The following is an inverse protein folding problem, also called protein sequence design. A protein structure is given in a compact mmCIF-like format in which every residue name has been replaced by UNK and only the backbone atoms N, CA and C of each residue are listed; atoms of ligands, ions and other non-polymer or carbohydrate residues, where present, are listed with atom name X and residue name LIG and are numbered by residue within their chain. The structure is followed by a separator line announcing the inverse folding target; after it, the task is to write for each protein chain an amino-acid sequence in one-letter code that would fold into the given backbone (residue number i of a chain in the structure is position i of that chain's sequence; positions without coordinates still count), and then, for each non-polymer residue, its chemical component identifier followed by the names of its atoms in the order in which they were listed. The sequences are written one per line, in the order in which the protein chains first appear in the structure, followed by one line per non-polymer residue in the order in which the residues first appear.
data_IF_094517289335
#
_entry.id   IF_094517289335
#
_cell.length_a   1.000
_cell.length_b   1.000
_cell.length_c   1.000
_cell.angle_alpha   90.00
_cell.angle_beta   90.00
_cell.angle_gamma   90.00
#
_symmetry.space_group_name_H-M   'P 1'
#
loop_
_entity.id
_entity.type
_entity.pdbx_description
1 polymer ?
#
# COMPACT_ATOMS: atom_id res chain seq x y z
N UNK A 1 0.04 -27.39 -4.18
CA UNK A 1 -0.96 -25.98 -4.50
C UNK A 1 -2.48 -26.66 -4.98
N UNK A 2 -3.19 -27.32 -4.64
CA UNK A 2 -4.28 -27.77 -5.41
C UNK A 2 -5.46 -26.55 -6.14
N UNK A 3 -5.45 -26.78 -7.69
CA UNK A 3 -5.99 -25.48 -8.31
C UNK A 3 -7.09 -26.36 -9.27
N UNK A 4 -7.67 -27.94 -9.22
CA UNK A 4 -8.42 -28.62 -9.91
C UNK A 4 -9.74 -28.16 -9.33
N UNK A 5 -10.19 -27.07 -8.76
CA UNK A 5 -11.10 -26.37 -8.92
C UNK A 5 -11.74 -25.54 -9.59
N UNK A 6 -10.58 -24.92 -10.13
CA UNK A 6 -10.53 -23.78 -11.35
C UNK A 6 -10.79 -24.06 -13.19
N UNK A 7 -11.00 -25.47 -13.09
CA UNK A 7 -11.24 -26.11 -14.53
C UNK A 7 -9.65 -26.75 -14.70
N UNK A 8 -9.70 -26.97 -15.92
CA UNK A 8 -9.09 -27.96 -16.74
C UNK A 8 -7.38 -26.91 -16.94
N UNK A 9 -6.15 -26.96 -16.88
CA UNK A 9 -5.56 -26.23 -17.74
C UNK A 9 -5.38 -25.99 -18.74
N UNK A 10 -5.62 -24.92 -19.45
CA UNK A 10 -5.37 -24.96 -21.27
C UNK A 10 -3.82 -24.55 -21.58
N UNK A 11 -3.11 -24.31 -20.77
CA UNK A 11 -1.65 -24.31 -20.84
C UNK A 11 -0.98 -23.78 -19.48
N UNK A 12 0.96 -23.53 -19.60
CA UNK A 12 1.32 -23.68 -18.31
C UNK A 12 1.05 -22.36 -17.57
N UNK A 13 1.18 -22.51 -16.75
CA UNK A 13 1.04 -20.95 -15.92
C UNK A 13 2.09 -20.17 -15.95
N UNK A 14 1.49 -18.76 -15.98
CA UNK A 14 2.71 -17.60 -16.62
C UNK A 14 3.06 -16.70 -15.56
N UNK A 15 4.26 -16.77 -15.18
CA UNK A 15 4.92 -15.86 -14.59
C UNK A 15 4.22 -14.19 -14.58
N UNK A 16 3.73 -13.86 -14.04
CA UNK A 16 3.13 -11.85 -13.93
C UNK A 16 4.73 -11.73 -13.14
N UNK A 17 4.99 -10.57 -14.04
CA UNK A 17 6.43 -10.11 -13.34
C UNK A 17 6.15 -8.26 -12.83
N UNK A 18 5.66 -8.03 -11.61
CA UNK A 18 5.56 -6.76 -10.85
C UNK A 18 5.13 -7.61 -9.63
N UNK A 19 4.59 -6.36 -8.77
CA UNK A 19 4.55 -6.06 -7.18
C UNK A 19 5.75 -6.68 -6.83
N UNK A 20 5.84 -6.14 -5.19
CA UNK A 20 7.22 -5.96 -4.27
C UNK A 20 7.38 -7.12 -3.45
N UNK A 21 6.27 -8.28 -2.84
CA UNK A 21 6.14 -9.00 -2.03
C UNK A 21 6.09 -10.87 -2.17
N UNK A 22 5.22 -10.74 -3.61
CA UNK A 22 4.20 -12.32 -3.82
C UNK A 22 4.89 -12.72 -5.10
N UNK A 23 4.62 -13.85 -5.40
CA UNK A 23 4.96 -13.90 -6.65
C UNK A 23 3.41 -14.32 -7.42
N UNK A 24 2.91 -13.79 -8.90
CA UNK A 24 1.78 -13.76 -9.42
C UNK A 24 2.78 -14.43 -10.74
N UNK A 25 1.28 -15.29 -10.73
CA UNK A 25 0.91 -15.98 -12.12
C UNK A 25 -0.72 -16.03 -12.75
N UNK A 26 -0.60 -16.05 -14.50
CA UNK A 26 -1.63 -16.48 -14.83
C UNK A 26 -2.13 -17.70 -14.92
N UNK A 27 -3.01 -18.31 -15.03
CA UNK A 27 -3.67 -19.63 -15.17
C UNK A 27 -4.80 -19.55 -16.31
N UNK A 28 -4.81 -19.93 -17.29
CA UNK A 28 -6.03 -19.92 -18.10
C UNK A 28 -6.24 -21.63 -18.03
N UNK A 29 -7.62 -21.25 -18.12
CA UNK A 29 -8.16 -22.96 -18.22
C UNK A 29 -9.39 -23.13 -19.27
N UNK A 30 -10.20 -24.19 -18.50
CA UNK A 30 -11.52 -24.17 -19.75
C UNK A 30 -12.76 -23.59 -19.03
N UNK A 31 -12.40 -23.01 -17.50
CA UNK A 31 -13.01 -22.09 -16.92
C UNK A 31 -12.98 -20.68 -17.02
N UNK A 32 -12.25 -20.26 -17.41
CA UNK A 32 -11.36 -18.75 -17.49
C UNK A 32 -10.20 -18.96 -17.20
N UNK A 33 -9.72 -17.62 -16.94
CA UNK A 33 -8.49 -16.67 -16.65
C UNK A 33 -8.34 -16.70 -14.75
N UNK A 34 -7.53 -16.88 -14.27
CA UNK A 34 -7.26 -16.71 -13.14
C UNK A 34 -6.13 -16.32 -12.70
N UNK A 35 -6.00 -15.11 -11.54
CA UNK A 35 -4.59 -14.49 -10.86
C UNK A 35 -4.05 -15.13 -9.87
N UNK A 36 -3.32 -15.93 -9.80
CA UNK A 36 -3.02 -17.25 -9.00
C UNK A 36 -1.67 -16.16 -7.84
N UNK A 37 -1.90 -16.06 -6.92
CA UNK A 37 -0.72 -15.36 -5.84
C UNK A 37 -0.38 -16.57 -5.39
N UNK A 38 0.82 -16.76 -5.11
CA UNK A 38 2.18 -17.30 -4.04
C UNK A 38 1.98 -16.07 -2.43
N UNK A 39 1.76 -16.60 -1.60
CA UNK A 39 1.88 -15.63 -0.27
C UNK A 39 3.38 -15.51 0.01
N UNK A 40 4.06 -14.74 0.04
CA UNK A 40 5.26 -14.61 0.84
C UNK A 40 5.05 -14.27 2.68
N UNK A 41 5.25 -15.45 2.80
CA UNK A 41 4.89 -15.54 4.63
C UNK A 41 5.94 -15.32 5.34
N UNK A 42 7.33 -15.26 4.70
CA UNK A 42 8.57 -15.78 5.95
C UNK A 42 9.21 -14.23 5.69
N UNK A 43 8.65 -13.17 4.78
CA UNK A 43 9.63 -11.83 5.15
C UNK A 43 8.20 -10.71 5.14
N UNK A 44 7.64 -11.37 5.56
CA UNK A 44 6.59 -10.12 6.35
C UNK A 44 6.69 -9.42 7.11
N UNK A 45 6.55 -7.89 7.52
CA UNK A 45 6.87 -7.19 8.71
C UNK A 45 5.46 -7.75 9.89
N UNK A 46 4.13 -8.53 9.44
CA UNK A 46 3.03 -8.61 10.39
C UNK A 46 2.73 -10.08 9.85
N UNK A 47 1.68 -10.59 10.94
CA UNK A 47 1.04 -11.91 10.67
C UNK A 47 0.09 -11.15 9.48
N UNK A 48 -0.32 -12.05 8.48
CA UNK A 48 -1.46 -11.81 7.75
C UNK A 48 -3.20 -12.96 8.01
N UNK A 49 -3.74 -12.62 8.41
CA UNK A 49 -5.19 -12.86 8.14
C UNK A 49 -5.66 -13.06 6.99
N UNK A 50 -5.54 -13.89 6.46
CA UNK A 50 -5.65 -14.24 4.93
C UNK A 50 -7.00 -14.64 5.22
N UNK A 51 -7.67 -15.47 5.81
CA UNK A 51 -9.15 -15.76 6.33
C UNK A 51 -10.47 -14.32 6.20
N UNK A 52 -9.62 -13.50 7.39
CA UNK A 52 -10.28 -11.98 7.41
C UNK A 52 -10.20 -11.12 6.09
N UNK A 53 -9.00 -11.04 5.66
CA UNK A 53 -8.76 -9.99 4.52
C UNK A 53 -9.63 -10.83 3.13
N UNK A 54 -9.76 -11.94 3.31
CA UNK A 54 -10.50 -12.84 1.85
C UNK A 54 -12.10 -12.93 2.23
N UNK A 55 -12.61 -12.62 3.47
CA UNK A 55 -14.01 -11.95 3.84
C UNK A 55 -14.16 -10.48 3.81
N UNK A 56 -13.43 -9.52 3.63
CA UNK A 56 -13.64 -8.46 3.36
C UNK A 56 -13.75 -8.09 2.05
N UNK A 57 -12.76 -8.63 1.38
CA UNK A 57 -12.33 -9.07 -0.10
C UNK A 57 -13.81 -9.47 -0.86
N UNK A 58 -14.25 -10.12 -0.49
CA UNK A 58 -16.14 -11.05 -0.80
C UNK A 58 -16.98 -9.99 -0.64
N UNK A 59 -16.65 -9.22 0.63
CA UNK A 59 -17.82 -8.60 0.94
C UNK A 59 -18.03 -7.40 0.19
N UNK A 60 -16.63 -6.37 -0.37
CA UNK A 60 -16.46 -5.68 -0.68
C UNK A 60 -16.69 -6.08 -2.63
N UNK A 61 -16.53 -6.79 -2.93
CA UNK A 61 -16.87 -7.86 -4.32
C UNK A 61 -18.41 -7.53 -4.27
N UNK A 62 -18.87 -8.22 -3.70
CA UNK A 62 -20.26 -8.26 -3.14
C UNK A 62 -21.26 -7.41 -3.49
N UNK A 63 -20.94 -6.04 -2.38
CA UNK A 63 -21.33 -4.38 -2.89
C UNK A 63 -21.03 -3.74 -4.15
N UNK A 64 -20.05 -4.44 -4.88
CA UNK A 64 -20.02 -3.94 -6.46
C UNK A 64 -18.69 -2.94 -6.25
N UNK A 65 -17.43 -3.41 -5.62
CA UNK A 65 -16.21 -2.22 -5.33
C UNK A 65 -15.80 -3.08 -6.86
N UNK A 66 -15.80 -2.04 -7.88
CA UNK A 66 -14.70 -2.19 -9.23
C UNK A 66 -13.05 -3.32 -8.64
N UNK A 67 -13.07 -5.01 -8.87
CA UNK A 67 -12.28 -5.47 -8.07
C UNK A 67 -12.29 -6.76 -9.28
N UNK A 68 -11.21 -7.80 -9.02
CA UNK A 68 -10.95 -9.05 -9.39
C UNK A 68 -12.20 -10.01 -8.45
N UNK A 69 -12.73 -10.57 -9.34
CA UNK A 69 -13.54 -11.66 -8.40
C UNK A 69 -12.69 -12.56 -7.63
N UNK A 70 -12.83 -12.40 -6.08
CA UNK A 70 -12.50 -13.51 -5.22
C UNK A 70 -12.83 -14.85 -5.33
N UNK A 71 -11.68 -15.56 -5.27
CA UNK A 71 -12.17 -16.86 -6.35
C UNK A 71 -11.88 -18.07 -4.35
N UNK A 72 -10.64 -18.00 -4.25
CA UNK A 72 -10.17 -19.15 -3.09
C UNK A 72 -9.05 -18.07 -2.56
N UNK A 73 -9.01 -18.24 -1.46
CA UNK A 73 -8.04 -18.56 -0.42
C UNK A 73 -7.26 -19.44 0.24
N UNK A 74 -6.14 -19.39 0.78
CA UNK A 74 -6.06 -20.75 1.29
C UNK A 74 -4.45 -19.86 2.17
N UNK A 75 -3.72 -20.60 2.72
CA UNK A 75 -3.03 -20.04 3.78
C UNK A 75 -1.45 -19.83 2.94
N UNK A 76 -1.46 -19.90 1.78
CA UNK A 76 -0.26 -20.20 0.69
C UNK A 76 -0.36 -19.33 -0.26
N UNK A 77 -1.77 -19.02 -0.64
CA UNK A 77 -2.03 -18.76 -2.08
C UNK A 77 -3.38 -18.16 -1.90
N UNK A 78 -3.59 -16.82 -2.54
CA UNK A 78 -4.85 -16.15 -3.10
C UNK A 78 -4.76 -16.66 -4.27
N UNK A 79 -6.64 -16.47 -5.28
CA UNK A 79 -7.05 -16.80 -6.62
C UNK A 79 -7.89 -16.00 -6.52
N UNK A 80 -7.84 -14.87 -7.54
CA UNK A 80 -8.79 -13.66 -8.19
C UNK A 80 -9.03 -14.38 -9.66
N UNK A 81 -9.98 -13.62 -10.40
CA UNK A 81 -10.37 -13.97 -11.47
C UNK A 81 -10.26 -12.98 -12.28
N UNK A 82 -8.95 -13.60 -13.47
CA UNK A 82 -8.46 -12.62 -14.42
C UNK A 82 -8.89 -11.49 -14.74
N UNK A 83 -8.05 -10.18 -14.40
CA UNK A 83 -9.22 -8.84 -15.13
C UNK A 83 -8.06 -8.13 -16.04
N UNK A 84 -8.30 -7.96 -16.98
CA UNK A 84 -7.84 -7.06 -18.25
C UNK A 84 -7.59 -6.15 -18.11
N UNK A 85 -6.92 -5.10 -17.59
CA UNK A 85 -6.99 -3.30 -17.53
C UNK A 85 -5.50 -2.88 -17.88
N UNK A 86 -5.61 -1.85 -17.90
CA UNK A 86 -4.28 -0.69 -17.98
C UNK A 86 -3.86 -0.11 -16.49
N UNK A 87 -2.08 -0.27 -17.07
CA UNK A 87 -1.33 -0.18 -15.27
C UNK A 87 -1.52 1.30 -15.37
N UNK A 88 -2.12 2.13 -14.08
CA UNK A 88 -2.02 2.56 -13.67
C UNK A 88 -0.61 3.74 -13.47
N UNK A 89 -0.54 5.33 -14.24
CA UNK A 89 1.35 5.64 -14.20
C UNK A 89 1.16 6.40 -13.00
N UNK A 90 2.58 6.48 -12.57
CA UNK A 90 2.82 6.99 -11.17
C UNK A 90 2.80 8.56 -11.45
N UNK A 91 1.28 9.36 -11.86
CA UNK A 91 1.34 10.66 -12.09
C UNK A 91 -0.03 11.19 -12.03
N UNK A 92 -0.38 12.19 -12.15
CA UNK A 92 -1.39 12.65 -11.14
C UNK A 92 -2.95 11.87 -12.80
N UNK A 93 -3.84 11.43 -11.37
CA UNK A 93 -4.41 10.47 -12.55
C UNK A 93 -6.32 12.09 -13.30
N UNK A 94 -6.89 11.58 -13.60
CA UNK A 94 -7.76 12.67 -13.85
C UNK A 94 -8.89 12.74 -12.81
N UNK A 95 -9.56 13.94 -12.83
CA UNK A 95 -10.82 14.74 -11.61
C UNK A 95 -11.46 12.97 -11.13
N UNK A 96 -12.07 12.74 -12.69
CA UNK A 96 -12.98 12.21 -12.39
C UNK A 96 -13.01 10.70 -12.06
N UNK A 97 -11.59 9.83 -12.60
CA UNK A 97 -11.02 8.78 -11.94
C UNK A 97 -10.43 8.84 -10.45
N UNK A 98 -10.10 10.08 -10.10
CA UNK A 98 -9.86 10.43 -9.01
C UNK A 98 -11.01 10.20 -7.59
N UNK A 99 -12.40 10.56 -8.19
CA UNK A 99 -13.83 11.01 -7.80
C UNK A 99 -14.77 9.59 -7.21
N UNK A 100 -14.21 8.58 -8.41
CA UNK A 100 -14.42 7.55 -8.48
C UNK A 100 -13.87 6.40 -7.62
N UNK A 101 -12.64 6.87 -7.31
CA UNK A 101 -11.72 6.00 -6.47
C UNK A 101 -12.75 6.43 -5.00
N UNK A 102 -12.63 7.85 -4.68
CA UNK A 102 -13.37 8.20 -3.76
C UNK A 102 -14.77 7.20 -3.21
N UNK A 103 -15.47 7.41 -4.39
CA UNK A 103 -16.91 6.66 -3.92
C UNK A 103 -16.04 5.37 -3.56
N UNK A 104 -15.68 4.42 -4.50
CA UNK A 104 -15.56 3.36 -3.69
C UNK A 104 -14.49 3.20 -2.44
N UNK A 105 -13.74 4.15 -1.69
CA UNK A 105 -13.25 4.25 -0.54
C UNK A 105 -14.70 4.17 0.23
N UNK A 106 -16.04 5.33 0.32
CA UNK A 106 -17.10 5.45 0.52
C UNK A 106 -17.61 3.66 0.67
N UNK A 107 -17.84 3.29 0.21
CA UNK A 107 -18.40 2.37 -0.30
C UNK A 107 -18.00 1.01 0.20
N UNK A 108 -16.43 0.94 0.44
CA UNK A 108 -15.47 -0.33 1.37
C UNK A 108 -16.09 0.31 2.88
N UNK A 109 -15.65 1.95 3.41
CA UNK A 109 -15.92 2.11 4.52
C UNK A 109 -17.24 1.79 5.25
N UNK A 110 -18.05 1.83 4.39
CA UNK A 110 -19.58 1.53 4.76
C UNK A 110 -19.79 0.14 4.84
N UNK A 111 -19.01 -0.89 4.64
CA UNK A 111 -19.50 -2.37 4.78
C UNK A 111 -18.98 -2.75 6.34
N UNK A 112 -20.36 -3.49 6.61
CA UNK A 112 -20.28 -3.92 8.18
C UNK A 112 -19.81 -5.45 8.07
N UNK A 113 -18.24 -5.27 8.32
CA UNK A 113 -17.40 -6.69 8.06
C UNK A 113 -17.05 -6.78 9.56
N UNK A 114 -16.60 -7.94 10.12
CA UNK A 114 -16.65 -8.06 11.54
C UNK A 114 -14.98 -8.32 11.11
N UNK A 115 -14.26 -7.35 12.03
CA UNK A 115 -12.66 -7.56 12.07
C UNK A 115 -12.48 -7.29 13.58
N UNK A 116 -11.96 -9.01 14.18
CA UNK A 116 -11.54 -9.32 15.49
C UNK A 116 -10.20 -9.09 16.11
N UNK A 117 -9.05 -8.59 14.72
CA UNK A 117 -7.63 -8.00 15.16
C UNK A 117 -7.49 -7.11 15.09
N UNK A 118 -7.13 -6.80 16.55
CA UNK A 118 -6.80 -5.50 16.52
C UNK A 118 -5.52 -4.99 16.06
N UNK A 119 -4.98 -4.17 15.74
CA UNK A 119 -3.64 -3.62 15.00
C UNK A 119 -3.01 -3.39 16.09
N UNK A 120 -1.75 -4.50 16.45
CA UNK A 120 -0.82 -4.07 17.31
C UNK A 120 0.01 -3.27 17.13
N UNK A 121 0.10 -1.53 16.80
CA UNK A 121 1.12 -0.64 16.58
C UNK A 121 2.35 -1.01 17.66
N UNK A 122 3.10 -1.67 17.02
CA UNK A 122 4.63 -1.67 17.14
C UNK A 122 5.47 -0.16 17.33
N UNK A 123 5.73 0.36 18.74
CA UNK A 123 6.14 1.83 18.45
C UNK A 123 7.08 1.60 17.59
N UNK A 124 7.19 2.80 16.80
CA UNK A 124 8.40 3.18 15.99
C UNK A 124 9.65 3.18 15.91
N UNK A 125 10.27 2.52 14.98
CA UNK A 125 11.74 1.93 15.58
C UNK A 125 12.83 3.30 15.55
N UNK A 126 13.66 2.96 16.50
CA UNK A 126 14.44 4.20 17.13
C UNK A 126 16.10 3.65 16.84
N UNK A 127 16.25 2.84 16.44
CA UNK A 127 17.70 1.87 15.94
C UNK A 127 18.34 2.74 14.67
N UNK A 128 17.75 3.78 14.14
CA UNK A 128 18.30 4.51 13.18
C UNK A 128 20.11 4.49 13.04
N UNK A 129 20.50 5.23 14.57
CA UNK A 129 22.17 5.81 15.21
C UNK A 129 22.70 4.22 14.36
N UNK A 130 21.99 2.61 14.94
CA UNK A 130 22.54 1.90 15.23
C UNK A 130 22.79 1.17 13.86
N UNK A 131 21.77 1.36 12.83
CA UNK A 131 21.73 1.22 11.78
C UNK A 131 22.80 1.91 10.79
N UNK A 132 22.74 3.22 11.09
CA UNK A 132 24.08 4.11 10.05
C UNK A 132 25.07 3.19 11.16
N UNK A 133 25.77 2.89 11.78
CA UNK A 133 27.25 2.70 12.00
C UNK A 133 27.04 1.31 11.57
N UNK A 134 26.08 0.59 11.56
CA UNK A 134 26.17 -1.35 10.89
C UNK A 134 26.55 -0.92 8.82
N UNK A 135 25.65 0.14 8.80
CA UNK A 135 26.03 0.44 7.54
C UNK A 135 26.99 1.19 6.99
N UNK A 136 27.60 1.93 7.84
CA UNK A 136 29.17 2.24 7.16
C UNK A 136 30.10 1.26 7.80
N UNK A 137 30.14 0.42 8.81
CA UNK A 137 30.99 -0.61 8.97
C UNK A 137 30.89 -1.84 7.84
N UNK A 138 29.88 -1.95 7.49
CA UNK A 138 29.77 -2.76 6.08
C UNK A 138 29.81 -2.54 4.49
N UNK A 139 30.54 -1.15 4.81
CA UNK A 139 30.61 -0.20 3.79
C UNK A 139 29.72 -0.02 2.14
N UNK A 140 28.08 0.08 3.19
CA UNK A 140 27.43 -0.14 2.35
C UNK A 140 26.63 1.51 1.23
N UNK A 141 26.71 1.86 0.22
CA UNK A 141 26.72 2.85 -0.82
C UNK A 141 25.97 3.79 -0.76
N UNK A 142 25.22 3.71 0.51
CA UNK A 142 24.16 5.15 0.85
C UNK A 142 24.28 4.98 2.29
N UNK A 143 25.41 4.60 3.25
CA UNK A 143 25.85 4.86 4.59
C UNK A 143 25.96 6.47 5.09
N UNK A 144 26.71 6.94 3.98
CA UNK A 144 26.49 8.53 4.66
C UNK A 144 25.56 8.91 4.95
N UNK A 145 24.53 8.62 3.54
CA UNK A 145 23.56 9.61 3.50
C UNK A 145 22.32 8.88 4.24
N UNK A 146 22.17 7.75 5.20
CA UNK A 146 21.86 7.46 6.15
C UNK A 146 22.37 8.09 7.27
N UNK A 147 23.83 8.09 7.90
CA UNK A 147 24.39 8.70 8.74
C UNK A 147 23.76 10.47 9.25
N UNK A 148 24.00 11.00 7.70
CA UNK A 148 23.36 12.68 7.80
C UNK A 148 22.30 12.75 8.37
N UNK A 149 21.17 11.48 8.01
CA UNK A 149 19.81 11.96 8.12
C UNK A 149 19.11 11.13 9.64
N UNK A 150 20.16 10.67 10.72
CA UNK A 150 19.51 9.87 11.16
C UNK A 150 18.54 10.51 12.77
N UNK A 151 18.94 11.53 12.80
CA UNK A 151 18.15 13.10 13.55
C UNK A 151 17.10 13.44 13.00
N UNK A 152 16.99 13.02 11.81
CA UNK A 152 15.67 13.35 10.77
C UNK A 152 14.46 12.30 11.39
N UNK A 153 15.06 10.89 10.94
CA UNK A 153 14.36 9.85 11.02
C UNK A 153 13.98 9.44 12.51
N UNK A 154 14.70 10.08 13.72
CA UNK A 154 14.60 10.27 14.58
C UNK A 154 13.24 10.69 15.14
N UNK A 155 13.13 12.31 14.52
CA UNK A 155 12.27 13.01 14.42
C UNK A 155 10.82 12.80 13.45
N UNK A 156 10.62 12.16 12.43
CA UNK A 156 9.81 11.10 11.64
C UNK A 156 9.05 10.29 12.77
N UNK A 157 9.87 9.38 13.50
CA UNK A 157 9.49 8.62 14.61
C UNK A 157 8.91 9.00 15.49
N UNK A 158 9.35 10.34 15.99
CA UNK A 158 8.62 10.41 16.93
C UNK A 158 7.24 11.25 16.46
N UNK A 159 6.87 12.07 15.88
CA UNK A 159 5.78 12.83 14.73
C UNK A 159 4.67 11.75 14.58
N UNK A 160 5.18 10.12 14.41
CA UNK A 160 4.35 9.06 14.28
C UNK A 160 3.83 8.24 15.20
N UNK A 161 4.54 8.25 16.52
CA UNK A 161 4.10 8.12 17.72
C UNK A 161 3.52 9.03 18.68
N UNK A 162 3.50 10.40 17.89
CA UNK A 162 2.83 11.48 18.95
C UNK A 162 1.57 11.95 18.35
N UNK A 163 1.55 11.93 16.92
CA UNK A 163 0.56 12.67 16.21
C UNK A 163 -1.05 12.10 16.86
N UNK A 164 -1.63 12.95 17.09
CA UNK A 164 -3.05 12.72 17.30
C UNK A 164 -3.97 12.23 15.93
N UNK A 165 -4.98 11.46 16.29
CA UNK A 165 -5.29 10.89 15.12
C UNK A 165 -6.83 10.88 15.22
N UNK A 166 -7.69 11.86 15.08
CA UNK A 166 -8.84 12.48 15.43
C UNK A 166 -9.65 11.85 14.28
N UNK A 167 -10.85 11.35 14.82
CA UNK A 167 -12.40 10.42 13.58
C UNK A 167 -12.12 9.18 14.34
N UNK A 168 -13.32 8.43 13.28
CA UNK A 168 -13.14 6.83 13.32
C UNK A 168 -12.36 6.20 13.28
N UNK A 169 -11.69 5.01 13.33
CA UNK A 169 -11.50 4.03 12.45
C UNK A 169 -12.20 3.55 11.12
N UNK A 170 -11.87 2.72 10.66
CA UNK A 170 -12.33 2.00 9.63
C UNK A 170 -11.60 0.96 9.25
N UNK A 171 -12.37 -0.06 8.72
CA UNK A 171 -12.15 -1.23 8.04
C UNK A 171 -11.71 -0.66 6.36
N UNK A 172 -10.28 -1.09 5.86
CA UNK A 172 -10.16 -0.24 4.39
C UNK A 172 -9.10 -0.74 4.31
N UNK A 173 -8.62 -0.70 3.13
CA UNK A 173 -7.90 -1.07 1.96
C UNK A 173 -6.04 -1.18 2.46
N UNK A 174 -5.99 0.19 2.85
CA UNK A 174 -4.40 0.68 3.78
C UNK A 174 -3.59 0.69 2.35
N UNK A 175 -3.85 0.33 1.32
CA UNK A 175 -2.48 0.55 0.08
C UNK A 175 -3.37 0.98 -1.46
N UNK A 176 -4.90 1.89 -1.26
CA UNK A 176 -4.41 2.10 -2.68
C UNK A 176 -4.06 3.38 -3.02
N UNK A 177 -3.35 2.63 -4.04
CA UNK A 177 -1.95 3.22 -5.01
C UNK A 177 -2.06 3.20 -6.18
N UNK A 178 -1.59 4.14 -7.20
CA UNK A 178 -1.26 3.86 -8.88
C UNK A 178 -0.70 2.24 -8.94
N UNK A 179 0.15 1.34 -8.72
CA UNK A 179 0.56 0.01 -8.70
C UNK A 179 -0.55 -0.54 -7.79
N UNK A 180 -1.61 -0.57 -7.32
CA UNK A 180 -2.76 -1.53 -7.26
C UNK A 180 -3.81 -0.89 -7.68
N UNK A 181 -4.01 -0.47 -8.75
CA UNK A 181 -5.28 0.38 -9.48
C UNK A 181 -5.28 -0.34 -10.78
N UNK A 182 -6.39 -0.52 -11.54
CA UNK A 182 -5.69 -0.61 -12.96
C UNK A 182 -7.06 0.13 -13.67
N UNK A 183 -6.86 0.83 -15.06
CA UNK A 183 -7.76 1.22 -15.38
C UNK A 183 -8.58 0.76 -16.85
N UNK A 184 -9.39 0.34 -16.41
CA UNK A 184 -10.63 -0.52 -17.62
C UNK A 184 -11.53 0.77 -17.79
N UNK A 185 -11.46 0.32 -19.39
CA UNK A 185 -12.53 1.68 -20.30
C UNK A 185 -12.58 3.39 -19.48
N UNK A 186 -11.45 3.46 -18.95
CA UNK A 186 -11.27 4.70 -18.19
C UNK A 186 -11.92 4.64 -16.60
N UNK A 187 -12.00 3.72 -16.36
CA UNK A 187 -12.59 3.44 -14.48
C UNK A 187 -11.80 2.28 -13.63
N UNK A 188 -11.53 2.93 -12.45
CA UNK A 188 -10.49 1.98 -11.54
C UNK A 188 -11.17 0.64 -11.36
N UNK A 189 -10.35 0.07 -11.08
CA UNK A 189 -10.39 -1.45 -10.65
C UNK A 189 -9.42 -1.45 -9.96
N UNK A 190 -9.78 -1.93 -8.12
CA UNK A 190 -8.37 -2.23 -7.15
C UNK A 190 -8.30 -3.52 -7.46
N UNK A 191 -7.34 -3.37 -6.79
CA UNK A 191 -5.83 -4.40 -6.55
C UNK A 191 -5.73 -4.64 -5.16
N UNK A 192 -5.21 -6.10 -4.84
CA UNK A 192 -4.38 -6.12 -3.93
C UNK A 192 -4.58 -5.47 -2.51
N UNK A 193 -5.48 -5.94 -1.75
CA UNK A 193 -6.38 -6.26 -0.47
C UNK A 193 -5.17 -6.86 0.29
N UNK A 194 -4.29 -7.22 0.20
CA UNK A 194 -3.75 -7.77 1.19
C UNK A 194 -3.24 -7.02 2.34
N UNK A 195 -3.26 -5.88 2.68
CA UNK A 195 -3.11 -4.91 4.12
C UNK A 195 -3.94 -4.57 4.36
N UNK A 196 -5.28 -4.90 4.30
CA UNK A 196 -6.54 -4.37 4.46
C UNK A 196 -6.21 -5.10 5.95
N UNK A 197 -7.08 -4.03 6.29
CA UNK A 197 -7.49 -4.11 8.09
C UNK A 197 -7.77 -2.99 8.54
N UNK A 198 -7.93 -2.56 9.84
CA UNK A 198 -8.38 -1.44 10.42
C UNK A 198 -7.11 -0.34 10.52
N UNK A 199 -7.87 1.00 10.15
CA UNK A 199 -6.92 2.22 9.87
C UNK A 199 -7.53 3.93 10.43
N UNK A 200 -7.10 4.98 10.90
CA UNK A 200 -7.74 6.02 11.03
C UNK A 200 -7.98 6.29 9.75
N UNK A 201 -9.28 6.89 9.44
CA UNK A 201 -10.00 7.72 8.36
C UNK A 201 -9.39 8.65 7.57
N UNK A 202 -8.56 9.34 8.69
CA UNK A 202 -7.89 10.09 7.70
C UNK A 202 -6.47 9.67 7.02
N UNK A 203 -5.64 8.81 7.46
CA UNK A 203 -4.63 8.07 6.82
C UNK A 203 -4.84 7.22 5.84
N UNK A 204 -5.57 7.26 5.25
CA UNK A 204 -6.56 6.42 4.22
C UNK A 204 -6.91 7.16 3.33
N UNK A 205 -7.65 8.00 3.33
CA UNK A 205 -7.88 8.86 2.24
C UNK A 205 -7.00 10.16 1.99
N UNK A 206 -6.29 10.23 2.86
CA UNK A 206 -4.88 11.43 2.63
C UNK A 206 -3.63 10.54 1.55
N UNK A 207 -3.80 9.34 2.51
CA UNK A 207 -2.69 8.45 1.21
C UNK A 207 -3.17 8.05 0.08
N UNK A 208 -4.05 7.96 0.53
CA UNK A 208 -4.89 7.46 -1.55
C UNK A 208 -5.15 9.50 -1.98
N UNK A 209 -5.46 10.05 -1.36
CA UNK A 209 -5.44 11.43 -2.57
C UNK A 209 -3.97 12.13 -2.58
N UNK A 210 -3.42 11.74 -1.88
CA UNK A 210 -2.02 12.45 -2.56
C UNK A 210 -1.31 11.55 -3.12
N UNK A 211 -1.41 10.06 -3.26
CA UNK A 211 -0.56 9.30 -4.00
C UNK A 211 -0.90 9.46 -5.81
N UNK A 212 -2.62 9.84 -6.00
CA UNK A 212 -3.29 9.89 -7.21
C UNK A 212 -3.25 11.29 -7.57
N UNK A 213 -2.81 12.29 -6.73
CA UNK A 213 -2.29 13.92 -6.87
C UNK A 213 -1.01 14.37 -7.64
N UNK A 214 -0.47 13.82 -7.63
CA UNK A 214 0.99 13.75 -7.38
C UNK A 214 1.65 12.52 -8.38
N UNK A 215 2.84 13.05 -8.73
CA UNK A 215 3.97 12.37 -9.54
C UNK A 215 4.92 11.54 -8.69
N UNK A 216 6.21 10.65 -8.88
CA UNK A 216 6.94 9.95 -8.48
C UNK A 216 7.84 10.58 -7.06
N UNK A 217 7.71 12.55 -6.78
CA UNK A 217 8.03 13.58 -6.23
C UNK A 217 6.86 14.23 -6.00
N UNK A 218 7.28 15.23 -4.78
CA UNK A 218 6.71 16.16 -4.37
C UNK A 218 6.61 17.48 -4.88
N UNK A 219 6.91 17.68 -5.78
CA UNK A 219 7.34 18.95 -6.42
C UNK A 219 6.07 19.06 -7.37
N UNK A 220 5.20 17.95 -7.91
CA UNK A 220 3.99 17.96 -8.58
C UNK A 220 3.02 17.80 -8.62
N UNK A 221 2.45 17.81 -7.29
CA UNK A 221 1.42 18.21 -6.98
C UNK A 221 -0.19 18.38 -7.50
N UNK A 222 -1.10 17.98 -7.81
CA UNK A 222 -2.37 18.75 -8.42
C UNK A 222 -3.59 18.79 -7.52
N UNK A 223 -3.67 20.05 -6.41
CA UNK A 223 -4.43 20.09 -5.74
C UNK A 223 -6.30 19.88 -5.78
N UNK A 224 -6.30 20.01 -6.90
CA UNK A 224 -8.00 19.79 -7.64
C UNK A 224 -8.10 17.84 -7.88
N UNK A 225 -6.74 17.56 -8.31
CA UNK A 225 -6.95 15.94 -8.29
C UNK A 225 -7.28 15.36 -6.67
N UNK A 226 -6.38 15.74 -6.20
CA UNK A 226 -6.52 15.33 -4.27
C UNK A 226 -7.96 15.59 -3.93
N UNK A 227 -8.29 16.78 -4.53
CA UNK A 227 -9.98 17.29 -3.58
C UNK A 227 -10.40 16.61 -4.34
N UNK A 228 -10.48 16.14 -5.44
CA UNK A 228 -11.21 15.26 -6.62
C UNK A 228 -11.65 14.12 -5.89
N UNK A 229 -10.56 13.30 -5.06
CA UNK A 229 -10.62 12.28 -3.98
C UNK A 229 -11.67 12.01 -2.74
N UNK A 230 -11.51 13.40 -2.06
CA UNK A 230 -12.46 13.77 -0.82
C UNK A 230 -13.99 13.93 -1.69
N UNK A 231 -14.05 14.94 -2.58
CA UNK A 231 -15.40 15.11 -3.59
C UNK A 231 -16.17 13.63 -3.45
N UNK A 232 -15.33 12.85 -4.02
CA UNK A 232 -15.69 11.66 -4.28
C UNK A 232 -16.32 10.93 -3.33
N UNK A 233 -15.44 10.86 -2.40
CA UNK A 233 -15.78 9.97 -0.96
C UNK A 233 -16.96 10.86 -0.21
N UNK A 234 -17.32 11.81 0.03
CA UNK A 234 -18.42 12.26 0.22
C UNK A 234 -19.84 12.33 -0.68
N UNK A 235 -19.42 12.46 -1.66
CA UNK A 235 -20.46 11.59 -3.12
C UNK A 235 -21.18 10.46 -2.50
N UNK A 236 -19.80 9.84 -2.79
CA UNK A 236 -20.19 8.02 -1.52
C UNK A 236 -20.92 8.21 -0.71
N UNK A 237 -21.60 9.14 0.07
CA UNK A 237 -21.96 9.20 1.35
C UNK A 237 -20.93 8.86 2.87
N UNK A 238 -19.69 9.12 2.25
CA UNK A 238 -18.88 9.38 3.45
C UNK A 238 -18.57 10.95 4.13
N UNK A 239 -18.46 10.94 5.45
CA UNK A 239 -17.95 12.21 6.02
C UNK A 239 -16.57 12.08 6.32
N UNK A 240 -15.79 13.47 6.13
CA UNK A 240 -14.78 13.60 5.99
C UNK A 240 -14.39 13.80 7.46
N UNK A 241 -13.15 12.99 7.96
CA UNK A 241 -12.63 13.62 9.21
C UNK A 241 -11.78 15.08 9.66
N UNK A 242 -11.90 15.27 10.75
CA UNK A 242 -10.89 16.99 10.84
C UNK A 242 -9.48 16.95 10.13
N UNK A 243 -9.55 17.86 9.54
CA UNK A 243 -8.33 18.51 8.87
C UNK A 243 -7.19 18.46 9.91
N UNK A 244 -5.93 18.31 9.39
CA UNK A 244 -4.66 18.24 10.12
C UNK A 244 -3.56 17.10 9.79
N UNK A 245 -2.58 17.10 10.49
CA UNK A 245 -1.27 16.12 9.98
C UNK A 245 -1.59 14.67 9.91
N UNK A 246 -2.63 14.52 11.07
CA UNK A 246 -2.92 12.72 11.06
C UNK A 246 -3.41 12.16 9.55
N UNK A 247 -3.64 13.37 8.59
CA UNK A 247 -4.12 12.38 7.00
C UNK A 247 -2.36 12.03 6.67
N UNK A 248 -1.29 12.51 7.25
CA UNK A 248 -0.03 12.16 5.89
C UNK A 248 0.41 11.13 7.00
N UNK A 249 0.44 10.27 8.19
CA UNK A 249 1.15 9.77 9.29
C UNK A 249 1.10 8.59 9.09
N UNK A 250 -0.06 7.85 8.58
CA UNK A 250 0.22 6.33 7.91
C UNK A 250 1.27 6.83 6.92
N UNK A 251 0.99 7.08 5.24
CA UNK A 251 2.01 7.25 5.03
C UNK A 251 3.55 7.60 5.11
N UNK A 252 3.65 8.42 5.86
CA UNK A 252 5.14 8.42 6.38
C UNK A 252 5.33 7.42 7.10
N UNK A 253 4.27 6.88 8.24
CA UNK A 253 4.88 5.71 9.21
C UNK A 253 5.03 4.76 8.47
N UNK A 254 4.53 4.12 7.40
CA UNK A 254 4.59 2.88 6.85
C UNK A 254 6.20 2.85 5.53
N UNK A 255 6.43 3.98 5.25
CA UNK A 255 7.45 4.41 4.74
C UNK A 255 8.65 4.70 5.52
N UNK A 256 8.71 4.62 6.89
CA UNK A 256 9.74 4.93 7.85
C UNK A 256 9.92 3.52 7.72
N UNK A 257 8.51 2.50 8.03
CA UNK A 257 9.19 0.83 8.55
C UNK A 257 9.92 0.12 6.87
N UNK A 258 9.17 1.31 5.75
CA UNK A 258 9.42 0.38 4.66
C UNK A 258 11.22 0.62 4.22
N UNK A 259 11.95 1.93 4.34
CA UNK A 259 13.16 2.29 5.20
C UNK A 259 13.76 1.27 5.99
N UNK A 260 13.22 0.84 6.62
CA UNK A 260 14.09 0.32 7.86
C UNK A 260 14.02 -1.05 7.32
N UNK A 261 13.21 -1.84 7.08
CA UNK A 261 13.10 -2.69 6.24
C UNK A 261 13.97 -3.61 4.90
N UNK A 262 13.97 -2.42 4.08
CA UNK A 262 15.32 -2.98 3.12
C UNK A 262 16.55 -2.50 3.77
N UNK A 263 16.66 -1.80 4.96
CA UNK A 263 18.13 -1.57 4.82
C UNK A 263 18.28 -2.65 5.91
N UNK A 264 17.85 -3.10 7.04
CA UNK A 264 18.25 -4.49 7.74
C UNK A 264 18.14 -6.05 6.33
N UNK A 265 17.94 -5.78 5.60
CA UNK A 265 17.61 -6.80 4.04
C UNK A 265 19.24 -6.22 3.80
N UNK A 266 19.65 -5.10 3.34
CA UNK A 266 20.53 -5.43 2.74
C UNK A 266 22.35 -5.45 3.53
N UNK A 267 21.83 -4.87 4.81
CA UNK A 267 22.92 -5.16 6.32
C UNK A 267 23.19 -6.75 6.26
N UNK A 268 21.97 -7.79 6.22
CA UNK A 268 22.01 -9.14 5.81
C UNK A 268 22.97 -9.82 4.69
N UNK A 269 22.91 -9.17 3.42
CA UNK A 269 23.14 -9.10 2.87
C UNK A 269 23.63 -10.54 1.79
N UNK A 270 22.19 -11.21 2.43
CA UNK A 270 21.63 -12.53 1.24
C UNK A 270 20.69 -12.39 0.67
N UNK A 271 20.38 -13.07 -0.79
CA UNK A 271 19.39 -12.40 -1.75
C UNK A 271 18.45 -13.82 -0.89
N UNK A 272 17.46 -12.49 -0.41
CA UNK A 272 15.97 -13.57 0.09
C UNK A 272 15.19 -14.55 -0.68
N UNK A 273 15.28 -15.44 0.03
CA UNK A 273 14.61 -16.88 -0.66
C UNK A 273 13.09 -16.25 -1.70
N UNK A 274 12.27 -15.27 -0.82
CA UNK A 274 11.21 -14.84 -1.23
C UNK A 274 11.27 -12.97 -0.47
N UNK A 275 10.86 -11.80 -1.51
CA UNK A 275 10.90 -10.49 -1.31
C UNK A 275 11.54 -10.11 -2.56
N UNK A 276 11.14 -8.84 -2.68
CA UNK A 276 12.50 -8.73 -3.94
C UNK A 276 13.97 -8.80 -3.83
N UNK A 277 14.02 -8.50 -5.27
CA UNK A 277 16.09 -9.00 -4.76
C UNK A 277 16.67 -7.97 -4.64
N UNK A 278 17.83 -7.78 -4.14
CA UNK A 278 18.86 -6.89 -3.11
C UNK A 278 19.17 -5.85 -3.93
N UNK A 279 19.37 -5.92 -5.02
CA UNK A 279 19.20 -4.99 -5.90
C UNK A 279 18.47 -3.86 -5.69
N UNK A 280 16.81 -4.15 -5.54
CA UNK A 280 15.69 -3.40 -5.55
C UNK A 280 15.65 -2.59 -4.26
N UNK A 281 16.07 -4.03 -2.99
CA UNK A 281 16.35 -2.80 -1.73
C UNK A 281 16.72 -1.90 -1.63
N UNK A 282 18.06 -1.79 -2.59
CA UNK A 282 19.43 -0.69 -2.00
C UNK A 282 18.59 0.58 -3.34
N UNK A 283 17.39 0.30 -3.81
CA UNK A 283 17.01 1.37 -4.34
C UNK A 283 16.05 1.85 -3.72
N UNK A 284 15.19 0.75 -3.00
CA UNK A 284 14.35 1.73 -1.93
C UNK A 284 14.81 2.44 -0.77
N UNK A 285 15.42 1.29 -0.20
CA UNK A 285 16.67 2.22 0.99
C UNK A 285 17.07 3.65 0.20
N UNK A 286 17.71 3.94 -1.34
CA UNK A 286 17.61 5.42 -1.46
C UNK A 286 17.15 6.41 -1.95
N UNK A 287 15.56 5.21 -2.17
CA UNK A 287 14.30 6.57 -2.24
C UNK A 287 14.08 6.78 -0.62
N UNK A 288 13.75 5.61 0.50
CA UNK A 288 13.63 6.28 1.39
C UNK A 288 14.39 7.10 2.38
N UNK A 289 15.76 7.24 1.98
CA UNK A 289 16.71 8.21 2.47
C UNK A 289 16.42 9.51 1.97
N UNK A 290 16.20 9.70 0.32
CA UNK A 290 15.67 11.03 0.37
C UNK A 290 14.34 11.23 0.05
N UNK A 291 13.24 10.93 -0.16
CA UNK A 291 12.20 10.93 -0.31
C UNK A 291 11.16 11.24 0.78
N UNK A 292 11.47 10.34 2.17
CA UNK A 292 10.28 10.42 3.10
C UNK A 292 11.22 11.68 3.78
N UNK A 293 12.75 12.28 4.34
CA UNK A 293 12.37 13.73 4.95
C UNK A 293 12.26 14.76 3.79
N UNK A 294 11.70 14.79 2.75
CA UNK A 294 11.01 15.78 1.68
C UNK A 294 9.61 15.45 2.07
N UNK A 295 9.01 14.33 2.22
CA UNK A 295 7.66 14.40 2.14
C UNK A 295 7.68 14.99 3.76
N UNK A 296 8.06 14.69 4.67
CA UNK A 296 8.09 15.23 6.27
C UNK A 296 8.44 16.88 6.37
N UNK A 297 9.53 16.90 5.90
CA UNK A 297 9.81 18.75 5.25
C UNK A 297 8.59 19.61 4.92
N UNK A 298 7.44 18.57 4.01
CA UNK A 298 6.64 19.28 3.36
C UNK A 298 5.22 19.27 3.71
N UNK A 299 5.37 18.55 5.38
CA UNK A 299 4.05 18.71 6.23
C UNK A 299 2.97 19.80 5.87
N UNK A 300 3.36 20.77 6.43
CA UNK A 300 2.60 22.03 6.31
C UNK A 300 2.26 22.41 5.01
N UNK A 301 2.81 22.25 3.64
CA UNK A 301 2.35 22.33 2.43
C UNK A 301 1.42 21.37 1.85
N UNK A 302 1.36 19.90 2.54
CA UNK A 302 0.01 19.26 2.52
C UNK A 302 -1.03 19.27 2.79
N UNK A 303 -1.22 19.83 4.44
CA UNK A 303 -2.18 20.08 5.31
C UNK A 303 -2.38 21.37 4.38
N UNK A 304 -2.19 22.23 3.55
CA UNK A 304 -2.73 23.21 2.80
C UNK A 304 -3.77 22.71 1.94
N UNK A 305 -3.30 21.31 1.66
CA UNK A 305 -4.55 20.91 0.66
C UNK A 305 -6.42 20.31 0.96
N UNK A 306 -6.08 20.09 2.57
CA UNK A 306 -6.85 19.93 3.49
C UNK A 306 -8.30 21.18 3.40
N UNK A 307 -7.56 22.16 3.37
CA UNK A 307 -8.52 23.77 3.43
C UNK A 307 -9.27 23.77 2.31
#
# INVERSE_FOLDING_TARGET
MDLSHLGAPIGPMIRVHGGFANRMYRLDTDQGSFAVKELNLLDRRWTYHVEDVFRFERAAFSAGVPMPEPISASHHTLVHRWVEGETVPEAPVSAAYACEVGEILARVHALDVAWTHASVEDPTPRDWPELAARATASELPWADELAARVETFLAIAHFVDTCERPGPGVLTHKDIQPWNLLARDGRPVVLDWELSGMLDLSGELGSTALSLAKGPGFDDIKPAIFRSVLDGYVAGGGALPPSGPSWFVFMIGGWLGHTRWNILRCLAGVEASTGPDLALSHESVRNGLRGLPDLFGRLPQLEALLA
#
